data_IF_255639089268
#
_entry.id   IF_255639089268
#
_cell.length_a   1.000
_cell.length_b   1.000
_cell.length_c   1.000
_cell.angle_alpha   90.00
_cell.angle_beta   90.00
_cell.angle_gamma   90.00
#
_symmetry.space_group_name_H-M   'P 1'
#
loop_
_entity.id
_entity.type
_entity.pdbx_description
1 polymer ?
#
# COMPACT_ATOMS: atom_id res chain seq x y z
N UNK A 1 25.69 1.74 -24.19
CA UNK A 1 26.49 1.90 -22.66
C UNK A 1 27.49 2.80 -23.01
N UNK A 2 27.58 2.90 -24.34
CA UNK A 2 28.64 3.82 -24.82
C UNK A 2 28.52 5.34 -24.50
N UNK A 3 27.30 6.28 -24.79
CA UNK A 3 26.95 7.02 -24.61
C UNK A 3 27.14 7.99 -23.05
N UNK A 4 26.88 7.38 -22.19
CA UNK A 4 27.45 6.94 -20.45
C UNK A 4 28.01 7.76 -19.97
N UNK A 5 29.56 7.77 -20.79
CA UNK A 5 30.36 8.08 -20.10
C UNK A 5 31.19 9.31 -20.51
N UNK A 6 30.79 9.49 -22.27
CA UNK A 6 31.12 11.21 -22.30
C UNK A 6 30.24 12.10 -21.76
N UNK A 7 29.22 11.81 -20.79
CA UNK A 7 28.47 13.32 -20.33
C UNK A 7 29.18 13.31 -18.41
N UNK A 8 30.06 12.51 -18.39
CA UNK A 8 30.77 12.97 -17.05
C UNK A 8 32.24 12.94 -17.05
N UNK A 9 31.98 13.99 -17.05
CA UNK A 9 33.54 15.28 -17.42
C UNK A 9 34.15 14.45 -15.80
N UNK A 10 34.91 13.39 -15.51
CA UNK A 10 35.54 12.92 -14.26
C UNK A 10 37.33 14.10 -14.60
N UNK A 11 37.65 14.83 -14.29
CA UNK A 11 38.83 15.17 -14.20
C UNK A 11 39.90 15.17 -13.31
N UNK A 12 39.61 13.46 -13.20
CA UNK A 12 41.02 13.01 -11.99
C UNK A 12 41.67 11.56 -12.09
N UNK A 13 43.15 11.85 -12.23
CA UNK A 13 43.66 10.40 -12.90
C UNK A 13 43.30 9.16 -11.38
N UNK A 14 42.46 9.43 -10.29
CA UNK A 14 42.70 8.79 -9.48
C UNK A 14 41.45 7.47 -9.55
N UNK A 15 42.20 6.51 -9.75
CA UNK A 15 40.77 4.89 -9.66
C UNK A 15 40.39 5.39 -8.01
N UNK A 16 39.04 5.32 -8.25
CA UNK A 16 37.89 5.24 -7.12
C UNK A 16 37.85 3.78 -7.13
N UNK A 17 37.69 3.18 -6.02
CA UNK A 17 37.30 2.07 -5.80
C UNK A 17 35.95 2.11 -4.71
N UNK A 18 35.01 2.29 -5.52
CA UNK A 18 33.91 1.91 -4.88
C UNK A 18 33.15 1.02 -4.53
N UNK A 19 32.62 0.53 -3.11
CA UNK A 19 31.79 -0.65 -3.45
C UNK A 19 30.03 -0.91 -3.95
N UNK A 20 30.68 -1.66 -4.71
CA UNK A 20 29.39 -1.47 -6.19
C UNK A 20 28.11 -1.10 -5.51
N UNK A 21 27.32 -1.29 -4.04
CA UNK A 21 26.42 -1.17 -3.26
C UNK A 21 26.36 0.56 -3.15
N UNK A 22 26.86 1.11 -2.36
CA UNK A 22 27.01 2.17 -2.15
C UNK A 22 26.96 3.35 -3.28
N UNK A 23 27.42 2.96 -4.55
CA UNK A 23 27.31 3.51 -5.94
C UNK A 23 26.09 3.49 -6.41
N UNK A 24 25.78 2.71 -6.01
CA UNK A 24 24.00 2.58 -6.62
C UNK A 24 23.31 3.47 -5.70
N UNK A 25 23.34 2.59 -4.22
CA UNK A 25 22.98 3.93 -3.55
C UNK A 25 22.68 5.40 -3.55
N UNK A 26 23.61 5.90 -3.66
CA UNK A 26 24.26 7.52 -4.46
C UNK A 26 23.79 7.89 -5.67
N UNK A 27 23.73 6.97 -6.67
CA UNK A 27 22.87 7.07 -7.93
C UNK A 27 21.68 7.13 -7.51
N UNK A 28 20.89 6.28 -6.96
CA UNK A 28 19.46 6.36 -6.97
C UNK A 28 19.17 8.11 -5.99
N UNK A 29 19.82 8.27 -5.19
CA UNK A 29 20.01 9.69 -4.00
C UNK A 29 20.14 10.93 -5.21
N UNK A 30 21.15 10.51 -5.82
CA UNK A 30 21.19 11.66 -7.30
C UNK A 30 20.49 11.81 -8.48
N UNK A 31 19.47 10.75 -8.90
CA UNK A 31 19.09 10.75 -10.09
C UNK A 31 17.21 10.86 -9.30
N UNK A 32 17.48 10.75 -8.17
CA UNK A 32 16.07 11.04 -7.44
C UNK A 32 14.51 9.82 -8.31
N UNK A 33 15.56 8.63 -8.68
CA UNK A 33 14.12 7.51 -8.49
C UNK A 33 13.55 7.41 -7.69
N UNK A 34 12.03 7.55 -7.48
CA UNK A 34 11.54 7.25 -6.49
C UNK A 34 12.02 6.01 -5.87
N UNK A 35 11.66 5.96 -4.28
CA UNK A 35 12.01 4.99 -3.39
C UNK A 35 10.82 3.84 -3.48
N UNK A 36 9.39 4.44 -3.88
CA UNK A 36 8.31 3.59 -3.71
C UNK A 36 8.88 2.64 -4.85
N UNK A 37 7.66 1.17 -4.62
CA UNK A 37 7.07 0.65 -5.34
C UNK A 37 5.64 0.62 -4.90
N UNK A 38 4.52 0.21 -6.04
CA UNK A 38 3.50 0.51 -5.85
C UNK A 38 2.90 -1.07 -5.08
N UNK A 39 2.12 -1.41 -4.10
CA UNK A 39 2.21 -2.52 -3.27
C UNK A 39 1.46 -3.69 -4.35
N UNK A 40 1.06 -3.49 -5.55
CA UNK A 40 1.52 -4.71 -6.56
C UNK A 40 1.23 -3.58 -7.62
N UNK A 41 1.70 -4.69 -9.15
CA UNK A 41 2.12 -4.00 -10.27
C UNK A 41 1.29 -3.59 -10.87
N UNK A 42 1.00 -2.86 -11.56
CA UNK A 42 -0.31 -2.10 -12.12
C UNK A 42 -1.41 -1.91 -11.36
N UNK A 43 -1.44 -0.93 -10.45
CA UNK A 43 -2.51 -0.82 -9.27
C UNK A 43 -3.76 -0.42 -9.93
N UNK A 44 -4.94 -1.26 -9.65
CA UNK A 44 -6.21 -0.97 -10.19
C UNK A 44 -6.98 -0.92 -8.71
N UNK A 45 -7.97 0.23 -8.58
CA UNK A 45 -8.93 0.38 -7.32
C UNK A 45 -9.78 -1.05 -7.70
N UNK A 46 -9.97 -1.38 -6.56
CA UNK A 46 -11.45 -2.25 -6.38
C UNK A 46 -12.61 -1.89 -6.78
N UNK A 47 -12.97 -2.14 -8.16
CA UNK A 47 -14.17 -1.48 -8.16
C UNK A 47 -15.52 -2.57 -7.71
N UNK A 48 -15.51 -3.63 -6.48
CA UNK A 48 -16.91 -4.31 -6.36
C UNK A 48 -16.70 -4.62 -5.03
N UNK A 49 -17.38 -4.72 -4.32
CA UNK A 49 -17.63 -4.95 -2.59
C UNK A 49 -18.98 -5.38 -2.20
N UNK A 50 -18.62 -6.77 -2.05
CA UNK A 50 -19.53 -7.84 -1.82
C UNK A 50 -20.32 -8.54 -3.13
N UNK A 51 -19.89 -8.64 -4.05
CA UNK A 51 -20.07 -8.86 -5.35
C UNK A 51 -20.90 -7.64 -6.44
N UNK A 52 -20.93 -6.35 -5.53
CA UNK A 52 -21.83 -5.22 -6.27
C UNK A 52 -21.05 -4.30 -6.64
N UNK A 53 -21.13 -3.76 -8.22
CA UNK A 53 -20.12 -2.88 -7.77
C UNK A 53 -20.23 -1.23 -7.49
N UNK A 54 -19.28 -1.01 -6.61
CA UNK A 54 -19.52 0.13 -5.53
C UNK A 54 -17.86 0.55 -5.74
N UNK A 55 -17.41 1.10 -6.71
CA UNK A 55 -15.92 2.27 -6.95
C UNK A 55 -16.14 2.73 -5.71
N UNK A 56 -16.46 3.70 -4.87
CA UNK A 56 -15.96 4.21 -3.65
C UNK A 56 -15.91 3.38 -2.82
N UNK A 57 -16.73 2.18 -2.33
CA UNK A 57 -16.29 1.66 -1.11
C UNK A 57 -14.90 0.79 -0.69
N UNK A 58 -14.09 1.34 -1.88
CA UNK A 58 -12.63 0.74 -1.83
C UNK A 58 -11.86 1.85 -0.93
N UNK A 59 -12.48 3.21 -1.41
CA UNK A 59 -11.32 4.54 -0.50
C UNK A 59 -11.65 4.61 0.70
N UNK A 60 -10.25 5.25 0.74
CA UNK A 60 -10.36 6.20 2.29
C UNK A 60 -11.33 6.45 3.03
N UNK A 61 -11.82 6.45 3.95
CA UNK A 61 -12.93 7.75 4.45
C UNK A 61 -14.21 7.32 5.24
N UNK A 62 -15.06 7.78 5.16
CA UNK A 62 -16.43 7.53 5.19
C UNK A 62 -17.28 7.48 3.68
N UNK A 63 -16.58 6.50 3.25
CA UNK A 63 -17.32 6.13 1.73
C UNK A 63 -18.20 5.17 1.73
N UNK A 64 -18.70 4.35 2.93
CA UNK A 64 -19.19 2.96 2.76
C UNK A 64 -20.35 3.01 3.41
N UNK A 65 -21.73 2.47 3.44
CA UNK A 65 -23.42 2.57 3.48
C UNK A 65 -23.70 4.71 4.27
N UNK A 66 -23.93 5.00 3.27
CA UNK A 66 -24.28 6.59 3.25
C UNK A 66 -23.52 7.46 4.13
N UNK A 67 -21.74 7.38 4.30
CA UNK A 67 -21.12 7.86 4.98
C UNK A 67 -21.19 7.46 6.79
N UNK A 68 -22.10 6.53 6.89
CA UNK A 68 -21.47 6.40 8.29
C UNK A 68 -20.87 4.87 8.63
N UNK A 69 -20.18 4.54 7.67
CA UNK A 69 -19.18 3.52 8.05
C UNK A 69 -17.89 4.08 7.28
N UNK A 70 -16.85 3.81 8.14
CA UNK A 70 -15.22 4.50 7.49
C UNK A 70 -14.69 3.42 7.14
N UNK A 71 -13.71 3.74 6.28
CA UNK A 71 -12.63 2.51 5.59
C UNK A 71 -11.63 3.00 6.20
N UNK A 72 -11.00 1.83 6.70
CA UNK A 72 -9.48 2.75 7.18
C UNK A 72 -7.98 2.56 6.15
N UNK A 73 -8.52 2.28 4.81
CA UNK A 73 -7.52 2.27 4.20
C UNK A 73 -7.60 2.23 2.32
N UNK A 74 -6.89 1.84 1.54
CA UNK A 74 -7.79 1.83 0.01
C UNK A 74 -7.75 0.29 -0.51
N UNK A 75 -8.59 -0.40 -1.03
CA UNK A 75 -8.86 -1.64 -1.89
C UNK A 75 -8.66 -1.57 -3.15
N UNK A 76 -7.45 -2.45 -3.48
CA UNK A 76 -6.73 -2.71 -4.75
C UNK A 76 -7.06 -3.92 -5.56
N UNK A 77 -7.50 -4.08 -6.12
CA UNK A 77 -7.73 -5.41 -6.99
C UNK A 77 -6.61 -6.05 -7.27
N UNK A 78 -6.48 -7.15 -6.98
CA UNK A 78 -5.62 -8.18 -6.23
C UNK A 78 -6.01 -9.50 -6.33
N UNK A 79 -6.36 -10.39 -7.55
CA UNK A 79 -6.52 -11.70 -7.42
C UNK A 79 -5.36 -12.47 -6.59
N UNK A 80 -6.30 -13.87 -6.12
CA UNK A 80 -5.69 -14.49 -5.09
C UNK A 80 -4.05 -15.06 -5.52
N UNK A 81 -2.96 -15.08 -5.48
CA UNK A 81 -1.91 -15.23 -5.64
C UNK A 81 -1.10 -14.09 -6.70
N UNK A 82 -2.25 -12.60 -6.37
CA UNK A 82 -1.24 -11.77 -7.43
C UNK A 82 0.43 -11.49 -6.33
N UNK A 83 1.02 -10.96 -6.32
CA UNK A 83 2.71 -10.54 -5.97
C UNK A 83 2.16 -9.04 -5.12
N UNK A 84 2.70 -9.87 -4.19
CA UNK A 84 2.60 -8.36 -3.05
C UNK A 84 3.81 -8.15 -2.61
N UNK A 85 4.18 -6.62 -2.84
CA UNK A 85 5.80 -5.56 -2.48
C UNK A 85 5.85 -4.77 -1.58
N UNK A 86 6.99 -5.02 -0.92
CA UNK A 86 7.30 -3.61 -0.34
C UNK A 86 7.22 -2.64 -0.88
N UNK A 87 6.32 -1.72 -0.18
CA UNK A 87 6.46 -0.45 -0.83
C UNK A 87 7.84 0.44 -0.91
N UNK A 88 8.06 0.19 0.54
CA UNK A 88 9.66 1.17 0.74
C UNK A 88 10.70 0.22 1.02
N UNK A 89 11.69 0.36 1.59
CA UNK A 89 12.81 -0.09 2.26
C UNK A 89 12.20 -0.12 3.94
N UNK A 90 12.43 -1.20 4.94
CA UNK A 90 11.89 -1.12 5.92
C UNK A 90 12.15 -2.46 7.00
N UNK A 91 11.90 -2.41 8.03
CA UNK A 91 11.65 -3.56 8.94
C UNK A 91 10.04 -3.92 8.95
N UNK A 92 9.72 -5.51 9.22
CA UNK A 92 8.66 -5.89 9.68
C UNK A 92 8.23 -5.98 10.66
N UNK A 93 7.59 -5.00 11.47
CA UNK A 93 7.00 -5.45 13.00
C UNK A 93 6.14 -5.89 13.44
N UNK A 94 5.11 -6.53 12.22
CA UNK A 94 4.06 -7.35 12.93
C UNK A 94 4.19 -8.20 11.44
N UNK A 95 3.84 -9.35 11.48
CA UNK A 95 3.41 -10.98 9.98
C UNK A 95 2.58 -11.80 11.20
N UNK A 96 1.18 -11.23 10.98
CA UNK A 96 -0.03 -11.94 11.80
C UNK A 96 -0.47 -13.23 10.64
N UNK A 97 -0.57 -14.08 11.47
CA UNK A 97 -1.22 -15.37 10.45
C UNK A 97 -2.63 -15.51 11.29
N UNK A 98 -3.68 -16.32 10.04
CA UNK A 98 -5.04 -17.09 10.83
C UNK A 98 -4.36 -18.11 11.61
N UNK A 99 -5.31 -17.78 12.96
CA UNK A 99 -5.40 -18.95 14.05
C UNK A 99 -4.95 -18.67 15.36
N UNK A 100 -4.25 -17.63 15.73
CA UNK A 100 -3.60 -17.18 16.65
C UNK A 100 -4.81 -15.98 17.33
N UNK A 101 -6.75 -16.73 18.14
CA UNK A 101 -7.61 -15.90 19.15
C UNK A 101 -7.62 -14.19 17.98
N UNK A 102 -8.78 -14.46 18.00
CA UNK A 102 -9.52 -13.47 17.43
C UNK A 102 -9.25 -13.22 15.69
N UNK A 103 -9.56 -13.87 15.13
CA UNK A 103 -9.79 -13.04 13.70
C UNK A 103 -10.44 -12.01 13.39
N UNK A 104 -9.28 -10.97 13.42
CA UNK A 104 -9.45 -9.66 13.44
C UNK A 104 -10.19 -9.63 11.43
N UNK A 105 -11.01 -8.35 11.54
CA UNK A 105 -11.82 -7.89 9.81
C UNK A 105 -10.37 -8.68 8.95
N UNK A 106 -9.18 -8.02 8.96
CA UNK A 106 -7.92 -8.38 7.98
C UNK A 106 -7.62 -9.30 7.46
N UNK A 107 -8.05 -10.55 8.47
CA UNK A 107 -7.06 -11.68 8.01
C UNK A 107 -5.75 -11.60 7.92
N UNK A 108 -4.51 -12.21 7.25
CA UNK A 108 -3.01 -12.91 7.14
C UNK A 108 -2.64 -11.02 6.88
N UNK A 109 -2.12 -10.80 7.47
CA UNK A 109 -1.46 -9.06 7.93
C UNK A 109 0.20 -9.08 8.02
N UNK A 110 0.57 -8.22 7.34
CA UNK A 110 1.51 -7.72 7.27
C UNK A 110 2.05 -6.01 7.60
N UNK A 111 2.68 -5.36 8.73
CA UNK A 111 3.26 -4.26 9.24
C UNK A 111 4.64 -4.23 8.88
N UNK A 112 4.74 -3.30 8.15
CA UNK A 112 6.73 -3.26 7.60
C UNK A 112 6.32 -1.46 8.49
N UNK A 113 7.58 -1.38 9.30
CA UNK A 113 7.98 0.34 9.43
C UNK A 113 8.63 0.95 8.15
N UNK A 114 8.48 2.05 8.20
CA UNK A 114 9.43 2.50 6.95
C UNK A 114 9.64 3.93 7.47
N UNK A 115 10.72 4.68 7.12
CA UNK A 115 11.09 5.68 7.32
C UNK A 115 10.19 7.03 6.81
N UNK A 116 9.87 7.61 7.58
CA UNK A 116 9.29 9.15 7.77
C UNK A 116 9.45 10.41 6.48
N UNK A 117 10.46 10.73 6.25
CA UNK A 117 11.35 10.99 5.36
C UNK A 117 11.21 10.60 3.74
N UNK A 118 11.35 8.97 3.88
CA UNK A 118 10.91 8.31 2.49
C UNK A 118 9.69 8.32 2.24
N UNK A 119 8.62 7.96 2.96
CA UNK A 119 7.38 7.93 2.85
C UNK A 119 7.03 9.38 2.70
N UNK A 120 6.92 10.30 3.64
CA UNK A 120 6.81 11.55 2.89
C UNK A 120 7.23 12.19 1.26
N UNK A 121 8.43 11.84 0.81
CA UNK A 121 9.17 12.13 -0.11
C UNK A 121 8.48 11.31 -1.23
N UNK A 122 7.54 10.22 -1.14
CA UNK A 122 6.89 9.26 -1.97
C UNK A 122 5.01 9.95 -2.48
N UNK A 123 4.94 10.94 -0.96
CA UNK A 123 3.69 11.21 -1.55
C UNK A 123 3.11 12.13 -2.53
N UNK A 124 2.50 11.93 -3.76
CA UNK A 124 1.80 12.39 -4.78
C UNK A 124 1.13 13.47 -4.64
N UNK A 125 0.49 14.44 -5.50
CA UNK A 125 -0.08 15.58 -5.86
C UNK A 125 -1.85 14.51 -6.17
N UNK A 126 -2.33 13.77 -5.05
CA UNK A 126 -3.26 13.52 -5.69
C UNK A 126 -4.85 14.32 -5.41
N UNK A 127 -5.79 14.27 -5.66
CA UNK A 127 -7.15 14.89 -5.39
C UNK A 127 -8.05 13.77 -5.24
N UNK A 128 -9.04 14.34 -3.84
CA UNK A 128 -9.84 12.95 -3.43
C UNK A 128 -10.62 12.57 -4.60
N UNK A 129 -11.66 11.93 -5.01
CA UNK A 129 -12.00 11.49 -5.77
C UNK A 129 -13.36 11.28 -5.28
N UNK A 130 -13.81 11.11 -4.40
CA UNK A 130 -15.01 10.78 -3.16
C UNK A 130 -15.12 11.38 -1.84
N UNK A 131 -14.92 13.12 -2.24
CA UNK A 131 -15.38 13.84 -0.76
C UNK A 131 -16.50 13.49 -0.75
N UNK A 132 -17.41 13.52 -1.03
CA UNK A 132 -18.77 13.87 -0.45
C UNK A 132 -20.27 12.84 -1.56
N UNK A 133 -19.67 11.72 -1.68
CA UNK A 133 -20.32 10.98 -3.01
C UNK A 133 -22.17 10.70 -2.31
N UNK A 134 -22.45 11.08 -1.07
CA UNK A 134 -23.63 10.61 -0.55
C UNK A 134 -24.43 11.94 -0.32
N UNK A 135 -24.02 13.60 -0.99
CA UNK A 135 -24.17 14.88 -0.48
C UNK A 135 -24.74 15.23 0.88
N UNK A 136 -23.75 14.45 1.76
CA UNK A 136 -24.46 14.38 3.36
C UNK A 136 -22.68 15.09 3.92
N UNK A 137 -22.10 15.67 2.78
CA UNK A 137 -20.53 16.69 3.93
C UNK A 137 -19.81 15.19 4.27
N UNK A 138 -19.99 13.87 3.99
CA UNK A 138 -19.16 12.75 4.28
C UNK A 138 -18.69 11.91 2.94
N UNK A 139 -17.54 11.71 3.19
CA UNK A 139 -16.52 10.84 2.24
C UNK A 139 -15.12 10.53 2.08
N UNK A 140 -14.38 10.25 1.15
CA UNK A 140 -12.79 10.62 1.13
C UNK A 140 -12.71 11.44 1.74
N UNK A 141 -11.47 11.42 2.65
CA UNK A 141 -10.66 12.46 3.32
C UNK A 141 -9.03 12.12 3.56
N UNK A 142 -8.18 12.79 3.54
CA UNK A 142 -6.92 12.86 3.42
C UNK A 142 -6.72 12.31 4.67
N UNK A 143 -6.65 12.28 5.69
CA UNK A 143 -6.24 11.93 6.48
C UNK A 143 -7.23 11.60 8.20
N UNK A 144 -6.83 10.85 9.25
CA UNK A 144 -7.89 10.51 9.94
C UNK A 144 -7.27 11.22 11.31
N UNK A 145 -8.06 11.40 12.16
CA UNK A 145 -7.77 12.14 13.68
C UNK A 145 -6.26 11.60 14.45
N UNK A 146 -5.00 12.25 14.58
CA UNK A 146 -3.90 11.80 15.53
C UNK A 146 -2.60 11.83 14.18
N UNK A 147 -3.06 11.42 12.85
CA UNK A 147 -2.11 11.55 11.94
C UNK A 147 -1.21 12.53 11.97
N UNK A 148 0.21 12.12 11.80
CA UNK A 148 1.28 12.97 11.65
C UNK A 148 1.58 13.78 12.75
N UNK A 149 0.98 13.29 14.79
CA UNK A 149 1.10 13.10 15.93
C UNK A 149 3.00 12.37 16.45
N UNK A 150 2.60 11.95 15.73
CA UNK A 150 3.79 10.67 15.63
C UNK A 150 5.21 10.92 14.06
N UNK A 151 6.77 10.77 14.37
CA UNK A 151 7.43 10.48 13.78
C UNK A 151 7.10 8.87 12.98
N UNK A 152 6.73 8.29 13.93
CA UNK A 152 6.63 6.68 13.03
C UNK A 152 5.86 6.62 11.65
N UNK A 153 5.85 5.54 11.08
CA UNK A 153 4.93 5.69 9.65
C UNK A 153 5.19 3.84 9.35
N UNK A 154 3.90 3.65 9.19
CA UNK A 154 3.51 2.37 8.75
C UNK A 154 3.15 1.84 7.84
N UNK A 155 3.16 0.81 6.99
CA UNK A 155 2.84 0.12 5.98
C UNK A 155 1.91 -1.10 6.29
N UNK A 156 0.68 -1.18 6.19
CA UNK A 156 -0.36 -2.19 6.45
C UNK A 156 -0.37 -3.03 5.35
N UNK A 157 -0.29 -4.49 5.35
CA UNK A 157 -1.21 -5.21 3.95
C UNK A 157 -2.27 -6.47 4.63
N UNK A 158 -2.91 -6.27 4.00
CA UNK A 158 -4.19 -7.44 4.63
C UNK A 158 -5.11 -8.41 3.29
N UNK A 159 -5.77 -9.54 3.63
CA UNK A 159 -6.51 -10.15 3.18
C UNK A 159 -5.14 -11.25 2.25
N UNK A 160 -3.76 -11.00 2.76
CA UNK A 160 -2.73 -12.01 2.52
C UNK A 160 -3.09 -13.43 2.46
N UNK A 161 -2.86 -14.02 1.48
CA UNK A 161 -2.78 -15.51 1.48
C UNK A 161 -1.41 -16.53 1.59
N UNK A 162 -0.48 -16.20 0.89
CA UNK A 162 0.99 -16.83 1.19
C UNK A 162 1.99 -15.62 2.09
N UNK A 163 2.56 -15.84 3.19
CA UNK A 163 3.75 -14.91 3.88
C UNK A 163 5.15 -15.32 3.25
N UNK A 164 6.08 -14.55 2.60
CA UNK A 164 7.20 -14.87 2.32
C UNK A 164 8.72 -14.34 3.72
N UNK A 165 8.03 -13.36 4.62
CA UNK A 165 8.74 -12.71 4.74
C UNK A 165 7.82 -13.04 6.57
N UNK A 166 8.98 -12.53 8.02
CA UNK A 166 8.49 -12.88 9.21
C UNK A 166 8.81 -11.41 9.97
N UNK A 167 8.73 -11.17 10.94
CA UNK A 167 8.33 -10.08 12.00
C UNK A 167 10.24 -10.50 12.21
N UNK A 168 10.71 -9.23 12.09
CA UNK A 168 11.85 -8.45 12.10
C UNK A 168 12.86 -8.92 10.65
N UNK A 169 12.12 -9.55 9.82
CA UNK A 169 13.30 -9.10 8.48
C UNK A 169 13.33 -7.49 8.34
N UNK A 170 14.46 -7.53 7.35
CA UNK A 170 14.77 -6.34 6.67
C UNK A 170 13.92 -6.70 4.81
N UNK A 171 13.27 -5.41 4.68
CA UNK A 171 12.63 -5.40 3.45
C UNK A 171 13.65 -4.35 2.33
N UNK A 172 13.35 -4.27 1.16
CA UNK A 172 13.82 -3.32 0.29
C UNK A 172 12.11 -3.35 -0.71
N UNK A 173 12.87 -1.52 -0.83
CA UNK A 173 11.18 -1.47 -2.21
C UNK A 173 11.33 -2.43 -2.81
N UNK A 174 10.02 -2.94 -3.78
CA UNK A 174 9.77 -3.80 -4.73
C UNK A 174 9.93 -5.14 -4.51
N UNK A 175 10.81 -5.67 -3.20
CA UNK A 175 10.78 -6.94 -2.85
C UNK A 175 9.48 -7.48 -2.27
N UNK A 176 9.06 -8.74 -3.14
CA UNK A 176 8.04 -9.64 -3.05
C UNK A 176 7.85 -9.99 -1.45
N UNK A 177 7.19 -9.79 -0.80
CA UNK A 177 6.57 -9.87 0.54
C UNK A 177 5.08 -11.07 1.17
N UNK A 178 4.01 -11.09 0.20
CA UNK A 178 3.12 -12.54 0.25
C UNK A 178 2.73 -12.35 -1.73
N UNK A 179 1.44 -13.01 -1.15
CA UNK A 179 0.78 -13.49 -2.20
C UNK A 179 -0.68 -12.63 -1.90
N UNK A 180 -1.30 -12.10 -2.79
CA UNK A 180 -2.65 -11.16 -2.32
C UNK A 180 -3.63 -13.07 -2.14
N UNK A 181 -4.92 -12.36 -1.20
CA UNK A 181 -5.98 -13.78 -1.03
C UNK A 181 -7.13 -12.96 -1.05
N UNK A 182 -7.91 -13.93 0.19
CA UNK A 182 -9.22 -13.70 0.58
C UNK A 182 -9.16 -14.19 2.13
N UNK A 183 -8.44 -13.65 2.81
CA UNK A 183 -8.51 -13.96 4.26
C UNK A 183 -8.73 -13.03 5.04
N UNK A 184 -9.64 -13.46 6.56
CA UNK A 184 -10.37 -12.47 7.09
C UNK A 184 -12.17 -12.21 7.05
N UNK A 185 -12.45 -11.14 6.76
CA UNK A 185 -13.87 -10.62 6.42
C UNK A 185 -14.12 -11.18 5.19
N UNK A 186 -13.21 -10.88 4.63
CA UNK A 186 -13.16 -11.21 2.98
C UNK A 186 -13.41 -12.73 2.19
N UNK A 187 -13.16 -13.54 3.36
CA UNK A 187 -13.23 -15.46 3.20
C UNK A 187 -15.01 -15.20 2.94
N UNK A 188 -15.61 -15.30 3.96
CA UNK A 188 -16.56 -15.47 4.12
C UNK A 188 -17.93 -15.47 2.53
N UNK A 189 -17.18 -13.88 1.84
CA UNK A 189 -18.33 -13.49 0.87
C UNK A 189 -17.82 -14.38 -0.19
N UNK A 190 -19.15 -14.70 -0.82
CA UNK A 190 -19.27 -16.16 -1.89
C UNK A 190 -18.80 -15.68 -3.29
N UNK A 191 -18.83 -14.51 -3.18
CA UNK A 191 -18.41 -13.93 -4.77
C UNK A 191 -16.95 -14.29 -4.88
N UNK A 192 -16.41 -14.12 -5.77
CA UNK A 192 -14.67 -14.27 -6.58
C UNK A 192 -14.45 -12.67 -6.60
N UNK A 193 -15.26 -12.00 -7.13
CA UNK A 193 -15.36 -10.23 -7.54
C UNK A 193 -14.59 -9.35 -6.10
N UNK A 194 -14.32 -10.21 -5.43
CA UNK A 194 -14.16 -9.82 -3.70
C UNK A 194 -12.48 -9.33 -3.43
N UNK A 195 -11.67 -9.88 -3.82
CA UNK A 195 -10.51 -10.21 -4.07
C UNK A 195 -9.42 -8.96 -4.47
N UNK A 196 -9.49 -8.24 -3.06
CA UNK A 196 -8.08 -7.35 -2.75
C UNK A 196 -7.16 -7.25 -2.00
N UNK A 197 -6.14 -6.47 -2.70
CA UNK A 197 -5.09 -6.11 -1.46
C UNK A 197 -5.52 -5.06 -0.26
N UNK A 198 -6.01 -5.24 0.91
CA UNK A 198 -6.45 -4.02 1.36
C UNK A 198 -5.05 -3.17 2.67
N UNK A 199 -4.45 -2.48 1.80
CA UNK A 199 -3.95 -1.41 2.45
C UNK A 199 -3.83 -0.14 2.91
N UNK A 200 -3.25 0.08 4.41
CA UNK A 200 -3.79 1.23 4.86
C UNK A 200 -1.97 2.10 5.39
N UNK A 201 -2.12 3.35 5.56
CA UNK A 201 -0.99 4.17 5.69
C UNK A 201 -1.08 4.77 7.03
N UNK A 202 -0.24 4.48 8.09
CA UNK A 202 -0.48 4.38 9.86
C UNK A 202 0.61 5.26 9.92
N UNK A 203 0.33 5.71 11.60
CA UNK A 203 1.50 6.41 11.91
C UNK A 203 1.90 5.90 13.98
N UNK A 204 0.83 4.80 13.41
CA UNK A 204 0.66 3.97 15.16
C UNK A 204 1.14 2.05 14.35
N UNK A 205 1.62 1.43 14.86
CA UNK A 205 1.60 0.09 14.10
C UNK A 205 0.54 -0.81 14.74
N UNK A 206 -0.85 -0.20 15.47
CA UNK A 206 -2.04 -0.48 16.01
C UNK A 206 -3.17 -0.54 15.00
N UNK A 207 -3.65 -1.34 14.73
CA UNK A 207 -5.02 -1.76 14.32
C UNK A 207 -6.01 -1.01 14.97
N UNK A 208 -6.08 -1.17 15.89
CA UNK A 208 -7.54 -0.23 16.70
C UNK A 208 -7.84 0.86 16.09
N UNK A 209 -8.58 1.73 16.41
CA UNK A 209 -9.43 3.08 15.80
C UNK A 209 -9.59 2.79 14.55
N UNK A 210 -9.80 1.91 13.93
CA UNK A 210 -10.29 1.54 12.73
C UNK A 210 -11.52 2.57 12.29
N UNK A 211 -12.48 2.24 13.30
CA UNK A 211 -14.23 2.96 12.90
C UNK A 211 -13.71 4.26 12.97
N UNK A 212 -12.83 4.95 13.44
CA UNK A 212 -12.00 6.53 13.60
C UNK A 212 -11.30 7.92 12.74
N UNK A 213 -10.53 6.13 11.74
CA UNK A 213 -9.51 6.47 10.62
C UNK A 213 -8.16 7.07 12.27
N UNK A 214 -8.20 6.56 13.18
CA UNK A 214 -7.55 6.60 13.86
C UNK A 214 -5.87 6.27 13.69
N UNK A 215 -4.62 7.84 13.90
CA UNK A 215 -3.42 7.50 13.02
C UNK A 215 -3.12 6.97 11.90
N UNK A 216 -3.99 7.33 10.78
CA UNK A 216 -4.50 7.25 9.20
C UNK A 216 -4.21 7.73 8.52
N UNK A 217 -3.21 7.66 7.30
CA UNK A 217 -3.75 8.66 6.31
C UNK A 217 -4.48 7.95 4.72
N UNK A 218 -4.45 8.81 4.04
CA UNK A 218 -5.31 8.00 2.69
C UNK A 218 -4.15 7.54 2.07
N UNK A 219 -4.20 5.97 1.85
CA UNK A 219 -3.09 5.71 0.59
C UNK A 219 -2.86 6.24 -0.67
N UNK A 220 -3.98 6.62 -0.83
CA UNK A 220 -4.17 7.18 -2.52
C UNK A 220 -3.20 8.09 -2.97
N UNK A 221 -2.84 9.29 -1.83
CA UNK A 221 -1.93 9.80 -1.92
C UNK A 221 -0.20 8.92 -2.06
N UNK A 222 -0.26 8.08 -2.26
CA UNK A 222 0.84 7.13 -2.53
C UNK A 222 0.80 6.34 -3.41
N UNK A 223 -0.05 5.28 -3.89
CA UNK A 223 -0.52 4.53 -5.19
C UNK A 223 -0.79 4.85 -6.31
N UNK A 224 0.09 4.33 -7.19
CA UNK A 224 -0.13 5.28 -8.73
C UNK A 224 -1.47 4.30 -9.23
N UNK A 225 -2.34 4.33 -9.15
CA UNK A 225 -3.74 4.13 -9.54
C UNK A 225 -3.16 4.28 -11.53
N UNK A 226 -3.32 2.79 -12.06
CA UNK A 226 -3.62 2.69 -13.26
C UNK A 226 -5.23 2.54 -13.49
N UNK A 227 -5.79 3.07 -14.93
CA UNK A 227 -6.86 2.92 -15.06
C UNK A 227 -7.95 1.52 -14.42
N UNK A 228 -8.59 1.65 -14.10
CA UNK A 228 -9.41 -0.19 -13.46
C UNK A 228 -10.62 -0.89 -14.58
N UNK A 229 -10.17 -2.00 -14.96
CA UNK A 229 -10.87 -2.49 -15.74
C UNK A 229 -12.14 -3.33 -15.23
N UNK A 230 -13.48 -2.77 -15.49
CA UNK A 230 -14.46 -3.08 -14.93
C UNK A 230 -14.85 -5.02 -15.89
N UNK A 231 -14.55 -5.34 -16.39
CA UNK A 231 -14.69 -6.56 -17.19
C UNK A 231 -13.29 -6.75 -17.04
N UNK A 232 -12.28 -7.39 -16.52
CA UNK A 232 -10.97 -8.10 -15.98
C UNK A 232 -11.95 -8.21 -14.52
N UNK A 233 -11.92 -7.19 -13.49
CA UNK A 233 -12.15 -7.24 -12.37
C UNK A 233 -13.41 -8.37 -12.20
N UNK A 234 -14.81 -7.82 -12.90
CA UNK A 234 -15.79 -9.13 -13.16
C UNK A 234 -15.19 -10.31 -13.13
N UNK A 235 -14.65 -10.91 -14.37
CA UNK A 235 -14.07 -12.14 -14.95
C UNK A 235 -12.83 -12.97 -13.80
N UNK A 236 -12.59 -11.84 -12.74
CA UNK A 236 -11.47 -12.27 -12.22
C UNK A 236 -10.50 -12.60 -12.67
N UNK A 237 -9.38 -12.01 -13.92
CA UNK A 237 -8.60 -12.17 -14.74
C UNK A 237 -7.53 -11.28 -14.45
N UNK A 238 -6.11 -11.63 -14.96
CA UNK A 238 -4.72 -11.49 -14.95
C UNK A 238 -4.46 -10.56 -16.29
#
# INVERSE_FOLDING_TARGET
MYDFWDKLKFETDTFWYFEPFAWIEQMKRVFGVSKWHDPVDNPERALFNSGKYSPRSGYFGATRNSGTKNHGGIDIFAPIGTPIYACLDGEVVSAQYRGKTQTTGYGDTIIIKVSKEDLDACRNNYELEFPNPFNNGKGEVEKGKGFGESDERYLLYAHLDTMLIKKGDKVMAGQQIATGGKTGNAETIKYDRNRHLHFEVLSSPSTAGYSELLNRENPAFYVNFTEADVNKQENNQD
#
